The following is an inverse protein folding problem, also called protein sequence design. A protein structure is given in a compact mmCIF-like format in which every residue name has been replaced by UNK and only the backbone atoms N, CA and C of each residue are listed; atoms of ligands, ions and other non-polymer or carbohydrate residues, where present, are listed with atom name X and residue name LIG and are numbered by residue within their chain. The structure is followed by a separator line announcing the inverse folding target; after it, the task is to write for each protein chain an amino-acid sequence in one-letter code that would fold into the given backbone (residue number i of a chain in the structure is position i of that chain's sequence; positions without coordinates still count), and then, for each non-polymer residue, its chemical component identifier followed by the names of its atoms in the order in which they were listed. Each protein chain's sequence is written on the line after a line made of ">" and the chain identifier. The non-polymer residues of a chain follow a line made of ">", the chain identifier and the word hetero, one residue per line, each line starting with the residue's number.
data_IF_189548103416
#
_entry.id   IF_189548103416
#
_cell.length_a   1.000
_cell.length_b   1.000
_cell.length_c   1.000
_cell.angle_alpha   90.00
_cell.angle_beta   90.00
_cell.angle_gamma   90.00
#
_symmetry.space_group_name_H-M   'P 1'
#
loop_
_entity.id
_entity.type
_entity.pdbx_description
1 polymer ?
#
# COMPACT_ATOMS: atom_id res chain seq x y z
N UNK A 1 6.26 8.25 -12.61
CA UNK A 1 6.24 7.39 -11.57
C UNK A 1 7.96 7.16 -10.85
N UNK A 2 8.20 7.22 -9.82
CA UNK A 2 9.88 6.84 -9.53
C UNK A 2 9.82 6.32 -8.21
N UNK A 3 10.41 5.27 -8.38
CA UNK A 3 10.40 4.43 -7.42
C UNK A 3 11.91 5.20 -6.29
N UNK A 4 11.44 5.22 -5.01
CA UNK A 4 12.24 5.94 -4.44
C UNK A 4 12.88 5.69 -2.94
N UNK A 5 14.13 5.78 -2.62
CA UNK A 5 14.28 4.88 -1.27
C UNK A 5 13.51 5.43 -0.45
N UNK A 6 13.01 3.87 0.49
CA UNK A 6 12.47 4.04 1.93
C UNK A 6 12.97 5.18 2.34
N UNK A 7 12.30 5.91 3.54
CA UNK A 7 12.90 6.63 4.04
C UNK A 7 12.37 6.35 6.04
N UNK A 8 13.22 6.23 6.56
CA UNK A 8 13.13 5.19 7.95
C UNK A 8 12.34 6.56 8.86
N UNK A 9 12.70 7.74 8.76
CA UNK A 9 11.92 8.79 9.69
C UNK A 9 10.63 8.74 10.03
N UNK A 10 9.52 7.82 8.70
CA UNK A 10 8.35 7.99 9.54
C UNK A 10 8.06 6.75 10.80
N UNK A 11 8.91 6.43 10.97
CA UNK A 11 8.90 5.18 12.21
C UNK A 11 8.14 5.65 13.27
N UNK A 12 7.60 5.22 13.99
CA UNK A 12 6.61 5.64 15.26
C UNK A 12 5.60 7.33 14.82
N UNK A 13 5.69 7.73 13.82
CA UNK A 13 4.99 8.70 13.62
C UNK A 13 3.80 8.42 13.52
N UNK A 14 2.75 8.92 14.20
CA UNK A 14 1.34 8.48 13.54
C UNK A 14 0.67 8.91 12.30
N UNK A 15 -0.23 8.19 12.24
CA UNK A 15 -0.75 8.32 10.87
C UNK A 15 -2.55 8.49 11.28
N UNK A 16 -2.60 9.70 10.48
CA UNK A 16 -4.16 10.55 10.76
C UNK A 16 -5.28 9.58 9.46
N UNK A 17 -5.86 8.39 10.76
CA UNK A 17 -7.27 8.37 9.46
C UNK A 17 -8.46 8.85 9.99
N UNK A 18 -9.35 8.22 9.60
CA UNK A 18 -10.67 8.28 9.98
C UNK A 18 -11.38 7.13 10.70
N UNK A 19 -11.24 5.98 10.92
CA UNK A 19 -11.64 5.18 11.68
C UNK A 19 -10.55 5.03 13.05
N UNK A 20 -9.56 5.25 12.97
CA UNK A 20 -9.18 5.26 14.16
C UNK A 20 -7.78 6.28 14.44
N UNK A 21 -7.92 6.63 16.00
CA UNK A 21 -7.11 7.84 16.25
C UNK A 21 -5.59 7.60 16.48
N UNK A 22 -5.59 6.16 16.80
CA UNK A 22 -4.05 4.83 17.00
C UNK A 22 -3.70 4.51 16.38
N UNK A 23 -3.33 5.15 15.39
CA UNK A 23 -2.61 4.38 14.15
C UNK A 23 -0.74 5.27 14.30
N UNK A 24 -0.01 4.02 14.16
CA UNK A 24 1.39 4.22 14.00
C UNK A 24 2.10 3.29 13.35
N UNK A 25 2.94 4.69 12.46
CA UNK A 25 3.92 3.56 11.57
C UNK A 25 4.93 2.37 12.16
N UNK A 26 5.20 1.46 11.97
CA UNK A 26 6.17 0.60 12.24
C UNK A 26 7.16 0.75 11.45
N UNK A 27 7.56 0.80 10.47
CA UNK A 27 8.28 0.72 9.31
C UNK A 27 7.74 0.87 8.12
N UNK A 28 8.69 1.51 7.22
CA UNK A 28 8.24 2.09 5.31
C UNK A 28 9.35 1.04 5.26
N UNK A 29 8.43 0.46 3.97
CA UNK A 29 8.53 -0.82 3.24
C UNK A 29 8.99 -0.39 1.66
N UNK A 30 8.19 0.16 1.46
CA UNK A 30 7.97 1.00 -0.43
C UNK A 30 8.34 2.50 -0.58
N UNK A 31 8.31 2.67 -1.08
CA UNK A 31 8.42 4.42 -1.52
C UNK A 31 8.24 5.01 -3.15
N UNK A 32 7.41 5.78 -2.96
CA UNK A 32 6.98 5.55 -4.89
C UNK A 32 6.67 7.14 -4.72
N UNK A 33 7.06 7.68 -5.83
CA UNK A 33 6.56 9.54 -6.29
C UNK A 33 5.83 8.72 -7.65
N UNK A 34 4.76 9.47 -7.71
CA UNK A 34 3.41 9.74 -8.56
C UNK A 34 3.22 10.84 -9.08
N UNK A 35 3.51 11.14 -10.08
CA UNK A 35 3.29 12.68 -10.24
C UNK A 35 4.25 13.55 -9.38
N UNK A 36 3.29 14.82 -8.14
CA UNK A 36 3.85 15.66 -7.29
C UNK A 36 4.17 15.18 -5.81
N UNK A 37 3.47 13.92 -5.93
CA UNK A 37 3.10 13.76 -4.28
C UNK A 37 3.62 12.21 -4.08
N UNK A 38 4.65 12.24 -3.15
CA UNK A 38 5.75 10.53 -2.83
C UNK A 38 4.50 10.23 -1.66
N UNK A 39 4.36 8.93 -2.02
CA UNK A 39 3.66 8.04 -1.58
C UNK A 39 4.81 6.33 -0.38
N UNK A 40 4.15 6.33 0.65
CA UNK A 40 5.17 5.26 1.58
C UNK A 40 4.16 4.07 1.87
N UNK A 41 4.94 2.98 1.75
CA UNK A 41 3.71 1.37 1.46
C UNK A 41 4.44 1.83 2.80
N UNK A 42 3.85 1.60 3.74
CA UNK A 42 4.06 1.39 5.48
C UNK A 42 3.33 -0.14 6.15
N UNK A 43 4.38 -0.63 6.81
CA UNK A 43 3.37 -1.53 8.02
C UNK A 43 2.96 -0.41 9.23
N UNK A 44 1.60 -0.58 9.80
CA UNK A 44 1.29 0.26 10.89
C UNK A 44 0.93 -0.75 11.51
N UNK A 45 0.94 -0.35 13.04
CA UNK A 45 0.01 -0.90 13.78
C UNK A 45 -1.44 0.08 14.32
N UNK A 46 -2.50 -0.02 14.70
CA UNK A 46 -3.74 0.18 15.06
C UNK A 46 -3.63 -0.40 16.90
N UNK A 47 -4.12 0.42 17.57
CA UNK A 47 -4.75 0.08 18.89
C UNK A 47 -6.25 0.50 18.69
N UNK A 48 -7.13 -0.46 18.75
CA UNK A 48 -8.55 -0.44 19.13
C UNK A 48 -8.70 0.19 20.57
N UNK A 49 -9.49 0.67 20.67
CA UNK A 49 -9.82 1.90 21.93
C UNK A 49 -10.68 0.70 22.72
N UNK A 50 -11.53 0.27 21.52
CA UNK A 50 -12.72 -0.59 21.83
C UNK A 50 -12.50 -2.22 22.24
N UNK A 51 -11.46 -2.63 22.01
CA UNK A 51 -10.89 -4.23 22.31
C UNK A 51 -11.69 -5.22 21.29
N UNK A 52 -12.48 -4.77 20.38
CA UNK A 52 -12.37 -6.16 19.57
C UNK A 52 -11.73 -7.11 18.89
N UNK A 53 -11.69 -8.09 19.41
CA UNK A 53 -10.78 -9.05 19.64
C UNK A 53 -9.95 -9.75 18.71
N UNK A 54 -9.57 -8.57 17.15
CA UNK A 54 -8.47 -8.53 15.97
C UNK A 54 -7.40 -9.54 15.81
N UNK A 55 -7.44 -10.45 15.83
CA UNK A 55 -5.95 -10.82 15.80
C UNK A 55 -4.50 -10.63 15.51
N UNK A 56 -4.82 -9.42 14.57
CA UNK A 56 -3.55 -9.12 14.06
C UNK A 56 -3.62 -7.05 14.33
N UNK A 57 -2.36 -6.84 14.74
CA UNK A 57 -1.96 -5.40 15.53
C UNK A 57 -1.64 -4.67 14.24
N UNK A 58 -1.56 -5.20 12.86
CA UNK A 58 -0.39 -4.77 12.21
C UNK A 58 -1.53 -4.63 11.01
N UNK A 59 -1.34 -3.36 9.60
CA UNK A 59 -2.42 -3.33 8.57
C UNK A 59 -0.87 -2.71 7.82
N UNK A 60 -1.05 -2.94 6.39
CA UNK A 60 -0.44 -2.59 5.45
C UNK A 60 -1.39 -1.15 4.92
N UNK A 61 -0.78 -0.22 4.88
CA UNK A 61 -0.93 0.85 4.34
C UNK A 61 -0.28 2.03 3.01
N UNK A 62 -0.97 2.67 2.52
CA UNK A 62 -0.08 3.46 1.96
C UNK A 62 -0.59 4.98 2.42
N UNK A 63 0.81 5.82 2.71
CA UNK A 63 0.49 7.31 3.63
C UNK A 63 1.51 8.01 2.64
N UNK A 64 1.00 9.40 2.95
CA UNK A 64 1.52 10.23 2.22
C UNK A 64 1.35 11.59 3.60
N UNK A 65 2.78 12.59 2.89
CA UNK A 65 3.07 13.17 3.54
C UNK A 65 2.44 14.72 3.46
N UNK A 66 1.17 15.35 3.80
CA UNK A 66 0.25 16.74 3.07
C UNK A 66 1.01 18.10 4.30
N UNK A 67 2.47 17.98 4.69
CA UNK A 67 2.73 18.97 5.19
C UNK A 67 2.31 19.58 6.92
N UNK A 68 1.47 18.58 7.34
CA UNK A 68 0.74 18.74 8.43
C UNK A 68 0.94 17.54 9.16
N UNK A 69 0.85 16.05 8.33
CA UNK A 69 1.22 15.06 9.06
C UNK A 69 0.80 13.60 8.40
N UNK A 70 1.10 12.54 8.45
CA UNK A 70 1.25 11.83 7.49
C UNK A 70 -0.91 11.48 7.15
N UNK A 71 -1.23 11.62 6.37
CA UNK A 71 -2.51 10.57 5.88
C UNK A 71 -2.47 9.91 5.01
N UNK A 72 -3.65 8.95 5.56
CA UNK A 72 -3.63 7.50 4.40
C UNK A 72 -4.48 7.74 3.12
N UNK A 73 -3.56 6.84 1.98
CA UNK A 73 -4.52 7.53 1.02
C UNK A 73 -5.49 7.28 0.40
N UNK A 74 -6.32 6.08 0.89
CA UNK A 74 -7.33 5.08 0.64
C UNK A 74 -8.56 6.15 0.63
N UNK A 75 -8.53 6.74 1.93
CA UNK A 75 -9.93 7.28 2.76
C UNK A 75 -10.23 9.01 1.92
N UNK A 76 -9.01 9.63 1.57
CA UNK A 76 -9.01 10.72 0.27
C UNK A 76 -10.05 10.12 -0.69
N UNK A 77 -9.55 8.96 -1.08
CA UNK A 77 -10.10 8.42 -2.36
C UNK A 77 -11.02 7.35 -2.46
N UNK A 78 -12.52 7.81 -2.09
CA UNK A 78 -13.60 7.06 -1.61
C UNK A 78 -13.74 5.83 -2.36
N UNK A 79 -13.59 5.05 -3.43
CA UNK A 79 -13.36 3.95 -4.12
C UNK A 79 -12.05 3.59 -4.80
N UNK A 80 -10.94 2.94 -4.27
CA UNK A 80 -9.83 2.38 -5.10
C UNK A 80 -9.78 1.46 -6.09
N UNK A 81 -9.05 1.38 -6.75
CA UNK A 81 -9.35 0.38 -7.66
C UNK A 81 -8.92 -1.23 -7.00
N UNK A 82 -10.05 -1.44 -7.44
CA UNK A 82 -10.72 -3.24 -6.54
C UNK A 82 -10.49 -4.04 -7.23
N UNK A 83 -9.86 -5.38 -6.59
CA UNK A 83 -10.53 -6.48 -7.55
C UNK A 83 -11.85 -6.90 -7.01
N UNK A 84 -12.60 -6.97 -8.02
CA UNK A 84 -14.08 -7.66 -8.20
C UNK A 84 -14.66 -8.62 -8.89
N UNK A 85 -15.53 -9.48 -8.15
CA UNK A 85 -15.45 -10.74 -8.90
C UNK A 85 -14.31 -11.94 -9.87
N UNK A 86 -13.10 -11.72 -9.28
CA UNK A 86 -12.15 -11.93 -10.06
C UNK A 86 -11.43 -11.25 -11.46
N UNK A 87 -11.58 -9.92 -11.32
CA UNK A 87 -12.17 -9.04 -12.32
C UNK A 87 -10.84 -8.19 -12.17
N UNK A 88 -9.87 -7.66 -12.94
CA UNK A 88 -9.08 -6.53 -12.54
C UNK A 88 -9.92 -5.53 -12.98
N UNK A 89 -10.64 -4.27 -12.14
CA UNK A 89 -11.08 -3.03 -12.56
C UNK A 89 -10.39 -2.37 -13.67
N UNK A 90 -9.13 -2.16 -13.14
CA UNK A 90 -8.35 -1.09 -13.78
C UNK A 90 -7.00 -1.68 -14.25
N UNK A 91 -6.55 -1.88 -15.20
CA UNK A 91 -5.16 -2.14 -15.70
C UNK A 91 -3.77 -1.82 -14.12
N UNK A 92 -3.31 -3.01 -14.14
CA UNK A 92 -1.83 -2.45 -13.47
C UNK A 92 -1.03 -1.57 -14.45
N UNK A 93 -0.26 -0.48 -13.66
CA UNK A 93 0.36 0.00 -14.57
C UNK A 93 1.77 0.23 -14.17
N UNK A 94 2.22 -0.67 -13.17
CA UNK A 94 3.20 -0.87 -12.64
C UNK A 94 2.91 -1.59 -11.08
N UNK A 95 3.97 -2.80 -10.99
CA UNK A 95 4.45 -3.09 -9.32
C UNK A 95 5.83 -1.94 -9.04
N UNK A 96 5.23 -1.73 -8.18
CA UNK A 96 7.00 -0.64 -7.26
C UNK A 96 7.38 -1.68 -6.73
N UNK A 97 7.16 -2.96 -5.94
CA UNK A 97 7.40 -3.93 -5.22
C UNK A 97 6.77 -4.90 -4.20
N UNK A 98 7.94 -5.92 -3.21
CA UNK A 98 7.23 -6.49 -2.38
C UNK A 98 6.97 -6.36 -1.19
N UNK A 99 6.82 -7.16 -0.32
CA UNK A 99 6.29 -7.12 0.85
C UNK A 99 5.82 -8.97 1.41
N UNK A 100 6.76 -9.40 1.91
CA UNK A 100 6.24 -10.76 2.30
C UNK A 100 6.17 -10.56 3.83
N UNK A 101 4.84 -11.16 4.72
CA UNK A 101 4.75 -11.23 6.10
C UNK A 101 5.23 -12.36 6.38
N UNK A 102 5.44 -12.32 7.88
CA UNK A 102 6.06 -13.60 8.60
C UNK A 102 5.11 -15.19 8.28
N UNK A 103 3.89 -14.56 7.98
CA UNK A 103 3.20 -15.98 7.37
C UNK A 103 3.31 -16.24 6.13
N UNK A 104 4.01 -15.95 5.42
CA UNK A 104 4.72 -16.67 4.02
C UNK A 104 3.31 -15.27 2.83
N UNK A 105 2.58 -14.77 2.96
CA UNK A 105 1.24 -13.96 2.89
C UNK A 105 2.62 -13.08 1.28
N UNK A 106 2.40 -13.12 0.70
CA UNK A 106 3.23 -11.59 -0.21
C UNK A 106 2.09 -10.61 -0.93
N UNK A 107 2.62 -9.46 -0.19
CA UNK A 107 1.63 -8.33 -0.92
C UNK A 107 2.66 -8.00 -1.70
N UNK A 108 1.67 -7.34 -2.74
CA UNK A 108 2.29 -6.69 -4.32
C UNK A 108 1.78 -5.16 -3.56
N UNK A 109 2.88 -3.90 -4.14
CA UNK A 109 2.47 -3.06 -3.87
C UNK A 109 2.28 -2.07 -5.51
N UNK A 110 1.05 -1.80 -5.74
CA UNK A 110 0.82 -2.01 -7.58
C UNK A 110 0.16 -0.08 -7.67
N UNK A 111 1.21 -0.21 -8.24
CA UNK A 111 0.48 1.28 -9.35
C UNK A 111 -0.64 1.23 -10.36
N UNK A 112 -1.52 1.51 -10.39
CA UNK A 112 -2.78 1.30 -11.06
C UNK A 112 -2.85 1.94 -12.54
N UNK A 113 -3.33 2.18 -13.78
CA UNK A 113 -3.87 2.80 -14.75
C UNK A 113 -4.53 3.86 -14.44
N UNK A 114 -4.27 5.09 -14.42
CA UNK A 114 -5.40 6.33 -14.62
C UNK A 114 -5.65 6.39 -12.66
N UNK A 115 -4.79 6.07 -12.10
CA UNK A 115 -4.97 5.94 -10.58
C UNK A 115 -4.36 6.96 -9.51
N UNK A 116 -4.34 8.04 -8.91
CA UNK A 116 -3.34 9.17 -8.70
C UNK A 116 -2.59 7.73 -7.72
N UNK A 117 -2.36 7.42 -6.50
CA UNK A 117 -2.46 6.41 -5.63
C UNK A 117 -2.25 5.09 -6.02
N UNK A 118 -1.44 4.57 -5.65
CA UNK A 118 -1.16 2.97 -5.34
C UNK A 118 -1.69 2.28 -4.30
N UNK A 119 -1.89 0.87 -4.11
CA UNK A 119 -2.56 0.09 -3.61
C UNK A 119 -1.65 -0.86 -2.40
N UNK A 120 -1.56 -1.85 -1.84
CA UNK A 120 -1.19 -3.05 -1.30
C UNK A 120 -2.59 -4.29 -2.07
N UNK A 121 -1.79 -5.17 -2.66
CA UNK A 121 -2.79 -6.57 -3.39
C UNK A 121 -1.60 -7.39 -3.14
N UNK A 122 -2.75 -8.85 -2.78
CA UNK A 122 -2.20 -10.00 -2.42
C UNK A 122 -1.49 -10.45 -3.94
N UNK A 123 -0.36 -11.35 -3.76
CA UNK A 123 -0.13 -11.87 -5.30
C UNK A 123 -0.90 -12.49 -5.66
N UNK A 124 -1.08 -13.81 -4.87
CA UNK A 124 -2.20 -14.78 -5.49
C UNK A 124 -3.54 -14.21 -6.19
N UNK A 125 -4.16 -12.94 -5.32
CA UNK A 125 -5.71 -11.99 -6.28
C UNK A 125 -4.90 -12.30 -7.62
N UNK A 126 -3.89 -11.45 -7.51
CA UNK A 126 -2.93 -10.50 -8.46
C UNK A 126 -2.97 -11.24 -9.54
N UNK A 127 -2.58 -12.34 -9.26
CA UNK A 127 -2.73 -13.48 -10.25
C UNK A 127 -3.68 -14.14 -11.04
N UNK A 128 -4.73 -14.52 -9.59
CA UNK A 128 -5.88 -14.83 -10.30
C UNK A 128 -6.63 -14.27 -11.11
N UNK A 129 -6.56 -12.82 -11.28
CA UNK A 129 -7.42 -12.03 -12.18
C UNK A 129 -7.01 -11.48 -13.09
N UNK A 130 -5.53 -12.13 -13.44
CA UNK A 130 -4.80 -11.39 -14.38
C UNK A 130 -4.99 -12.93 -15.12
N UNK A 131 -5.29 -13.01 -16.20
CA UNK A 131 -4.98 -14.29 -17.27
C UNK A 131 -3.57 -14.21 -17.44
N UNK A 132 -2.93 -15.28 -17.05
CA UNK A 132 -1.48 -15.07 -17.08
C UNK A 132 -1.06 -15.79 -18.77
N UNK A 133 -1.13 -14.57 -19.32
CA UNK A 133 -0.19 -14.55 -20.64
C UNK A 133 0.51 -13.27 -20.33
N UNK A 134 0.84 -12.60 -20.30
CA UNK A 134 1.89 -11.13 -20.41
C UNK A 134 2.51 -10.76 -19.46
N UNK A 135 2.08 -10.18 -18.26
CA UNK A 135 2.57 -9.36 -17.46
C UNK A 135 4.04 -10.62 -16.60
N UNK A 136 4.96 -10.57 -17.68
CA UNK A 136 6.26 -10.54 -17.07
C UNK A 136 6.54 -9.01 -16.00
N UNK A 137 6.23 -9.75 -14.77
CA UNK A 137 6.60 -8.36 -13.45
C UNK A 137 7.64 -8.02 -13.46
N UNK A 138 7.86 -6.87 -14.73
CA UNK A 138 9.15 -6.02 -14.50
C UNK A 138 9.39 -5.38 -12.91
N UNK A 139 10.19 -6.35 -12.17
CA UNK A 139 10.91 -5.69 -10.85
C UNK A 139 10.98 -4.16 -11.63
N UNK A 140 11.01 -3.25 -11.31
CA UNK A 140 12.26 -2.38 -11.03
C UNK A 140 13.23 -2.37 -9.95
N UNK A 141 13.99 -3.33 -10.89
CA UNK A 141 15.47 -3.36 -10.05
C UNK A 141 16.08 -2.12 -9.84
N UNK A 142 16.59 -1.56 -9.23
CA UNK A 142 17.18 -0.56 -8.25
C UNK A 142 18.70 -0.64 -8.23
N UNK A 143 19.28 -0.40 -8.80
CA UNK A 143 21.24 -0.22 -9.43
C UNK A 143 21.04 0.68 -8.14
#
# INVERSE_FOLDING_TARGET
>A
MEIVTPVNLYKGCPVHTLWSPSVTVIEVLLSVKVSQQIYHGVRARYVDEHAWDLPYEESLLWVFDDGHGLRLCQEMYQQGPRIVDDRLQIDIQAVIGTYQTMSGNVFLGIKWQNCDYPTWELEDDVIRCSNFSSYQLNFISTN
#
